data_IF_877300711947
#
_entry.id   IF_877300711947
#
_cell.length_a   1.000
_cell.length_b   1.000
_cell.length_c   1.000
_cell.angle_alpha   90.00
_cell.angle_beta   90.00
_cell.angle_gamma   90.00
#
_symmetry.space_group_name_H-M   'P 1'
#
loop_
_entity.id
_entity.type
_entity.pdbx_description
1 polymer ?
#
# COMPACT_ATOMS: atom_id res chain seq x y z
N UNK A 1 -9.05 2.92 -9.58
CA UNK A 1 -8.67 2.15 -11.07
C UNK A 1 -9.86 1.59 -11.31
N UNK A 2 -10.21 1.41 -12.79
CA UNK A 2 -10.91 0.81 -13.07
C UNK A 2 -11.07 0.07 -14.66
N UNK A 3 -10.95 -1.15 -14.63
CA UNK A 3 -10.25 -2.41 -15.83
C UNK A 3 -11.09 -1.79 -16.90
N UNK A 4 -12.59 -1.66 -17.12
CA UNK A 4 -13.09 -1.95 -18.12
C UNK A 4 -12.84 -0.14 -18.72
N UNK A 5 -12.22 0.70 -17.84
CA UNK A 5 -11.89 2.05 -18.18
C UNK A 5 -10.68 2.09 -19.20
N UNK A 6 -9.66 0.96 -18.55
CA UNK A 6 -8.46 0.77 -19.16
C UNK A 6 -8.90 0.26 -20.73
N UNK A 7 -9.43 -0.62 -20.43
CA UNK A 7 -9.96 -1.25 -22.01
C UNK A 7 -10.23 -0.23 -23.23
N UNK A 8 -11.48 0.42 -23.13
CA UNK A 8 -12.42 0.86 -23.72
C UNK A 8 -10.84 2.14 -23.94
N UNK A 9 -10.23 2.86 -23.46
CA UNK A 9 -9.06 3.28 -23.67
C UNK A 9 -7.79 3.30 -24.63
N UNK A 10 -7.79 1.70 -24.65
CA UNK A 10 -7.16 1.00 -25.40
C UNK A 10 -7.53 0.76 -26.73
N UNK A 11 -9.02 0.33 -26.53
CA UNK A 11 -9.32 0.15 -27.96
C UNK A 11 -9.66 1.18 -28.70
N UNK A 12 -9.93 2.51 -28.19
CA UNK A 12 -10.06 3.37 -28.98
C UNK A 12 -8.94 4.36 -29.35
N UNK A 13 -7.80 4.08 -28.76
CA UNK A 13 -6.26 4.21 -29.53
C UNK A 13 -5.99 3.43 -30.71
N UNK A 14 -6.05 2.00 -30.83
CA UNK A 14 -6.40 0.91 -31.48
C UNK A 14 -7.16 2.01 -32.92
N UNK A 15 -8.11 2.42 -32.77
CA UNK A 15 -9.40 2.92 -33.87
C UNK A 15 -9.03 4.12 -34.48
N UNK A 16 -8.02 4.51 -34.24
CA UNK A 16 -7.01 6.09 -34.13
C UNK A 16 -5.54 5.62 -34.60
N UNK A 17 -5.15 4.49 -34.91
CA UNK A 17 -3.98 3.94 -35.34
C UNK A 17 -2.91 3.79 -34.74
N UNK A 18 -3.32 4.64 -33.42
CA UNK A 18 -2.17 4.71 -32.21
C UNK A 18 -1.77 3.59 -31.43
N UNK A 19 -2.32 1.84 -31.59
CA UNK A 19 -2.11 1.06 -31.45
C UNK A 19 -0.70 0.58 -31.21
N UNK A 20 -0.02 -0.21 -30.22
CA UNK A 20 1.31 -0.61 -30.20
C UNK A 20 1.11 -2.31 -30.58
N UNK A 21 2.24 -2.33 -30.98
CA UNK A 21 2.10 -4.16 -31.33
C UNK A 21 2.10 -5.29 -29.78
N UNK A 22 1.02 -5.87 -30.18
CA UNK A 22 0.30 -6.83 -29.52
C UNK A 22 -1.26 -6.91 -28.87
N UNK A 23 -1.80 -7.53 -28.76
CA UNK A 23 -2.91 -8.00 -27.69
C UNK A 23 -3.62 -6.83 -27.19
N UNK A 24 -4.51 -5.68 -27.70
CA UNK A 24 -5.20 -4.56 -26.94
C UNK A 24 -5.57 -5.47 -25.12
N UNK A 25 -5.80 -6.34 -24.70
CA UNK A 25 -6.13 -6.85 -23.63
C UNK A 25 -4.51 -6.87 -23.03
N UNK A 26 -3.70 -7.67 -23.53
CA UNK A 26 -2.53 -7.36 -23.02
C UNK A 26 -2.02 -6.05 -22.60
N UNK A 27 -1.82 -5.10 -23.54
CA UNK A 27 -1.61 -3.66 -23.00
C UNK A 27 -1.94 -3.30 -21.83
N UNK A 28 -3.65 -3.26 -21.86
CA UNK A 28 -4.58 -2.90 -20.76
C UNK A 28 -3.84 -3.76 -19.46
N UNK A 29 -3.84 -4.90 -19.60
CA UNK A 29 -3.47 -5.33 -18.31
C UNK A 29 -2.09 -5.12 -18.17
N UNK A 30 -1.14 -4.99 -18.57
CA UNK A 30 0.28 -4.39 -18.48
C UNK A 30 0.44 -2.68 -17.99
N UNK A 31 -0.65 -2.13 -18.54
CA UNK A 31 -0.78 -0.68 -18.08
C UNK A 31 -1.45 -0.74 -16.57
N UNK A 32 -2.36 -1.44 -16.27
CA UNK A 32 -3.22 -1.87 -14.93
C UNK A 32 -2.18 -2.04 -14.30
N UNK A 33 -1.25 -3.45 -14.20
CA UNK A 33 -0.75 -3.61 -13.66
C UNK A 33 0.51 -2.39 -13.06
N UNK A 34 0.70 -1.83 -14.09
CA UNK A 34 2.10 -0.84 -13.36
C UNK A 34 1.02 0.22 -12.72
N UNK A 35 -0.08 0.46 -13.23
CA UNK A 35 -1.05 1.05 -12.00
C UNK A 35 -1.12 0.75 -10.51
N UNK A 36 -1.03 -0.33 -10.29
CA UNK A 36 -0.95 -1.63 -9.03
C UNK A 36 -0.43 -1.15 -8.46
N UNK A 37 0.77 -1.95 -9.08
CA UNK A 37 2.42 -1.53 -8.57
C UNK A 37 2.72 -0.27 -7.85
N UNK A 38 2.08 0.15 -8.34
CA UNK A 38 2.91 1.93 -8.33
C UNK A 38 2.18 3.14 -6.93
N UNK A 39 0.46 2.13 -7.35
CA UNK A 39 -0.29 2.17 -5.85
C UNK A 39 -0.18 1.19 -4.75
N UNK A 40 0.80 0.43 -5.12
CA UNK A 40 0.88 -0.59 -3.21
C UNK A 40 2.40 0.42 -3.18
N UNK A 41 3.28 0.60 -3.92
CA UNK A 41 4.56 1.19 -3.49
C UNK A 41 4.40 2.22 -2.58
N UNK A 42 3.47 3.17 -2.97
CA UNK A 42 3.10 4.59 -2.66
C UNK A 42 2.73 4.62 -1.44
N UNK A 43 1.26 3.67 -0.92
CA UNK A 43 0.68 3.26 -0.49
C UNK A 43 1.71 2.63 0.90
N UNK A 44 2.38 1.68 0.77
CA UNK A 44 3.10 1.18 1.68
C UNK A 44 4.19 2.31 1.65
N UNK A 45 4.90 3.27 1.78
CA UNK A 45 5.70 4.04 2.42
C UNK A 45 5.11 5.07 3.30
N UNK A 46 3.91 5.19 2.72
CA UNK A 46 2.85 6.09 3.61
C UNK A 46 2.05 5.50 4.75
N UNK A 47 2.20 4.09 4.78
CA UNK A 47 1.86 3.73 6.23
C UNK A 47 3.37 3.20 7.23
N UNK A 48 4.40 3.09 6.43
CA UNK A 48 5.70 2.91 7.09
C UNK A 48 6.27 4.51 7.66
N UNK A 49 5.89 5.08 6.49
CA UNK A 49 6.08 6.81 7.68
C UNK A 49 5.43 7.01 8.21
N UNK A 50 4.14 6.77 8.45
CA UNK A 50 3.12 6.94 9.72
C UNK A 50 3.60 5.97 11.10
N UNK A 51 3.93 5.01 10.69
CA UNK A 51 3.80 4.01 11.53
C UNK A 51 5.47 4.41 12.17
N UNK A 52 6.51 5.18 11.66
CA UNK A 52 7.63 5.69 12.50
C UNK A 52 7.20 6.98 13.26
N UNK A 53 5.85 7.44 12.70
CA UNK A 53 6.26 9.13 13.31
C UNK A 53 5.60 8.60 15.10
N UNK A 54 4.09 7.78 14.69
CA UNK A 54 3.54 7.21 15.72
C UNK A 54 4.45 6.56 16.95
N UNK A 55 5.30 5.86 16.46
CA UNK A 55 6.65 5.43 17.22
C UNK A 55 7.10 6.46 18.06
N UNK A 56 7.88 7.25 16.84
CA UNK A 56 8.70 8.10 17.00
C UNK A 56 7.84 9.14 18.85
N UNK A 57 6.64 9.02 18.29
CA UNK A 57 5.97 9.98 19.36
C UNK A 57 5.66 9.46 20.72
N UNK A 58 5.41 8.41 20.51
CA UNK A 58 5.16 7.30 21.73
C UNK A 58 6.54 7.17 22.51
N UNK A 59 7.85 6.82 22.05
CA UNK A 59 9.03 7.29 22.57
C UNK A 59 8.83 8.98 23.43
N UNK A 60 8.74 9.49 22.74
CA UNK A 60 8.86 10.65 23.14
C UNK A 60 8.61 11.01 23.93
N UNK A 61 7.33 10.55 24.36
CA UNK A 61 6.16 11.09 25.51
C UNK A 61 6.61 10.19 27.01
N UNK A 62 6.89 8.49 26.01
CA UNK A 62 7.60 7.72 27.17
C UNK A 62 8.77 8.12 28.58
N UNK A 63 9.40 8.41 27.47
CA UNK A 63 11.10 9.69 27.70
C UNK A 63 10.70 10.90 28.99
N UNK A 64 9.45 11.51 28.45
CA UNK A 64 8.83 12.64 29.49
C UNK A 64 8.08 12.27 30.39
N UNK A 65 7.57 11.25 30.63
CA UNK A 65 6.84 10.72 31.88
C UNK A 65 7.67 10.19 32.68
N UNK A 66 9.09 9.64 31.77
CA UNK A 66 10.88 9.43 32.97
C UNK A 66 11.11 10.32 33.78
N UNK A 67 11.12 11.87 32.55
CA UNK A 67 11.55 12.65 33.29
C UNK A 67 11.19 13.75 34.53
N UNK A 68 10.05 13.75 34.18
CA UNK A 68 8.79 14.27 35.25
C UNK A 68 8.28 13.87 36.68
N UNK A 69 9.24 12.84 36.75
CA UNK A 69 8.60 12.09 37.91
C UNK A 69 8.31 12.72 39.18
N UNK A 70 8.52 13.55 39.47
CA UNK A 70 8.41 14.83 40.19
C UNK A 70 6.76 15.23 40.72
N UNK A 71 6.00 15.28 39.60
CA UNK A 71 4.79 15.98 40.17
C UNK A 71 3.35 15.26 39.28
N UNK A 72 2.81 14.23 41.07
CA UNK A 72 1.61 13.50 40.30
C UNK A 72 0.82 13.65 39.38
N UNK A 73 0.45 15.19 39.48
CA UNK A 73 -1.04 15.88 38.28
C UNK A 73 -0.76 15.48 36.82
N UNK A 74 0.80 15.97 36.99
CA UNK A 74 1.27 16.17 35.48
C UNK A 74 1.57 14.78 34.83
N UNK A 75 2.11 13.83 36.15
CA UNK A 75 2.32 12.22 35.33
C UNK A 75 0.73 11.91 35.12
N UNK A 76 -0.41 11.84 35.92
CA UNK A 76 -1.37 11.72 35.36
C UNK A 76 -1.85 12.35 33.60
N UNK A 77 -1.58 13.18 33.99
CA UNK A 77 -1.65 13.85 32.33
C UNK A 77 -1.53 13.40 31.34
N UNK A 78 -0.28 13.10 31.52
CA UNK A 78 1.05 12.23 30.78
C UNK A 78 0.47 11.12 29.83
N UNK A 79 -0.35 10.35 31.39
CA UNK A 79 -0.55 8.56 31.16
C UNK A 79 -2.10 9.02 30.28
N UNK A 80 -2.84 9.70 30.86
CA UNK A 80 -3.76 10.27 29.64
C UNK A 80 -3.49 9.89 28.60
N UNK A 81 -2.56 10.63 27.89
CA UNK A 81 -2.32 10.96 26.55
C UNK A 81 -1.55 9.86 25.97
N UNK A 82 -1.13 9.24 27.17
CA UNK A 82 -0.22 7.79 26.27
C UNK A 82 -0.97 6.77 26.02
N UNK A 83 -2.31 6.69 27.10
CA UNK A 83 -3.27 5.54 26.47
C UNK A 83 -4.23 6.04 25.00
N UNK A 84 -4.24 7.59 24.59
CA UNK A 84 -4.89 7.67 23.41
C UNK A 84 -3.84 7.54 21.90
N UNK A 85 -2.31 7.49 22.73
CA UNK A 85 -1.80 7.35 21.64
C UNK A 85 -1.29 5.91 21.35
N UNK A 86 -1.40 5.21 22.30
CA UNK A 86 -1.25 3.85 22.24
C UNK A 86 -2.54 3.08 21.37
N UNK A 87 -3.77 3.66 21.58
CA UNK A 87 -4.89 3.16 20.72
C UNK A 87 -4.29 3.73 19.08
N UNK A 88 -4.04 4.88 18.90
CA UNK A 88 -3.48 5.61 17.51
C UNK A 88 -2.53 4.62 16.85
N UNK A 89 -1.19 4.81 17.77
CA UNK A 89 -0.42 3.27 17.68
C UNK A 89 -0.62 2.08 16.96
N UNK A 90 -1.73 1.42 17.66
CA UNK A 90 -2.37 0.36 17.38
C UNK A 90 -2.90 0.07 16.14
N UNK A 91 -3.65 1.21 15.75
CA UNK A 91 -4.54 1.37 14.52
C UNK A 91 -4.19 1.86 13.69
N UNK A 92 -2.69 2.56 13.51
CA UNK A 92 -1.96 2.49 12.12
C UNK A 92 -0.92 1.72 12.32
N UNK A 93 -0.36 0.64 13.14
CA UNK A 93 0.28 -0.85 13.10
C UNK A 93 -0.98 -1.58 12.11
N UNK A 94 -1.60 -1.75 12.62
CA UNK A 94 -3.24 -2.88 11.51
C UNK A 94 -2.98 -2.38 10.59
N UNK A 95 -2.84 -0.70 9.72
CA UNK A 95 -2.74 -0.67 8.37
C UNK A 95 -1.88 -1.55 7.83
N UNK A 96 -0.47 -1.72 7.95
CA UNK A 96 0.15 -2.82 7.83
C UNK A 96 -0.51 -4.28 6.88
N UNK A 97 -1.25 -5.02 8.18
CA UNK A 97 -1.99 -5.83 7.63
C UNK A 97 -3.30 -5.62 6.94
N UNK A 98 -3.96 -4.34 6.95
CA UNK A 98 -5.06 -4.22 6.04
C UNK A 98 -3.90 -3.93 4.52
N UNK A 99 -2.91 -3.26 4.49
CA UNK A 99 -1.86 -3.47 3.34
C UNK A 99 -2.02 -5.14 2.63
N UNK A 100 -1.51 -5.67 3.23
CA UNK A 100 -1.51 -7.20 3.20
C UNK A 100 -2.88 -8.06 2.46
N UNK A 101 -3.87 -7.31 3.42
CA UNK A 101 -5.41 -7.64 2.50
C UNK A 101 -5.05 -7.35 1.33
N UNK A 102 -5.12 -5.89 1.14
CA UNK A 102 -5.57 -5.33 -0.16
C UNK A 102 -4.43 -5.77 -1.45
N UNK A 103 -3.32 -5.49 -1.25
CA UNK A 103 -2.62 -6.46 -1.70
C UNK A 103 -3.28 -7.73 -2.53
N UNK A 104 -3.29 -8.31 -1.57
CA UNK A 104 -3.68 -10.15 -1.88
C UNK A 104 -4.89 -10.19 -2.83
N UNK A 105 -6.31 -9.34 -2.13
CA UNK A 105 -7.35 -9.25 -3.17
C UNK A 105 -7.33 -8.83 -3.90
N UNK A 106 -6.96 -7.23 -4.37
CA UNK A 106 -6.67 -6.63 -5.54
C UNK A 106 -5.41 -7.46 -7.06
N UNK A 107 -4.59 -8.60 -6.11
CA UNK A 107 -4.02 -9.45 -7.23
C UNK A 107 -4.93 -10.45 -7.56
N UNK A 108 -5.75 -10.68 -6.73
CA UNK A 108 -6.95 -11.99 -6.82
C UNK A 108 -7.83 -11.17 -8.32
N UNK A 109 -8.61 -10.20 -7.41
CA UNK A 109 -9.05 -9.36 -8.80
C UNK A 109 -8.75 -8.71 -10.41
N UNK A 110 -7.07 -8.84 -10.07
CA UNK A 110 -6.10 -8.69 -11.44
C UNK A 110 -6.26 -9.69 -12.08
N UNK A 111 -5.97 -11.04 -11.86
CA UNK A 111 -6.03 -12.29 -12.45
C UNK A 111 -7.22 -12.37 -12.87
N UNK A 112 -8.10 -12.51 -11.94
CA UNK A 112 -9.50 -12.80 -12.44
C UNK A 112 -9.57 -12.25 -13.73
N UNK A 113 -8.88 -11.16 -14.53
CA UNK A 113 -9.09 -10.34 -15.54
C UNK A 113 -8.31 -10.95 -16.15
N UNK A 114 -6.86 -10.78 -16.01
CA UNK A 114 -5.80 -11.20 -16.73
C UNK A 114 -5.13 -12.09 -16.43
N UNK A 115 -5.96 -13.23 -16.81
CA UNK A 115 -5.35 -14.73 -16.07
C UNK A 115 -3.64 -15.25 -16.60
N UNK A 116 -3.81 -14.87 -18.14
CA UNK A 116 -2.10 -15.47 -18.25
C UNK A 116 -1.29 -14.06 -18.99
N UNK A 117 -1.58 -13.14 -18.01
CA UNK A 117 -0.72 -12.04 -17.64
C UNK A 117 0.55 -12.61 -16.08
N UNK A 118 1.79 -12.51 -16.74
CA UNK A 118 3.06 -12.24 -16.10
C UNK A 118 3.67 -10.77 -16.12
N UNK A 119 4.49 -10.52 -15.33
CA UNK A 119 5.27 -9.07 -15.42
C UNK A 119 6.77 -9.94 -16.29
N UNK A 120 6.81 -8.45 -17.15
CA UNK A 120 8.27 -8.87 -17.93
C UNK A 120 9.43 -8.87 -17.12
N UNK A 121 10.54 -10.25 -17.36
CA UNK A 121 11.27 -10.22 -16.53
C UNK A 121 11.90 -9.46 -16.23
N UNK A 122 12.39 -7.98 -17.25
CA UNK A 122 12.61 -6.91 -17.45
C UNK A 122 12.89 -6.00 -16.25
N UNK A 123 11.54 -6.32 -15.50
CA UNK A 123 11.33 -5.18 -14.55
C UNK A 123 11.22 -6.09 -13.40
N UNK A 124 12.48 -6.19 -12.70
CA UNK A 124 12.72 -6.77 -11.68
C UNK A 124 11.88 -6.68 -10.40
N UNK A 125 11.85 -4.69 -9.92
CA UNK A 125 10.72 -4.62 -9.10
C UNK A 125 9.05 -4.97 -9.15
N UNK A 126 8.47 -5.03 -10.23
CA UNK A 126 7.56 -5.56 -10.96
C UNK A 126 7.02 -7.12 -10.19
N UNK A 127 8.08 -7.76 -10.45
CA UNK A 127 8.09 -9.02 -10.03
C UNK A 127 8.11 -9.09 -8.86
N UNK A 128 9.22 -8.61 -8.16
CA UNK A 128 9.07 -8.60 -6.48
C UNK A 128 7.95 -8.64 -6.30
N UNK A 129 6.81 -7.50 -6.61
CA UNK A 129 5.66 -7.27 -6.45
C UNK A 129 4.66 -8.24 -6.25
N UNK A 130 4.69 -9.04 -7.57
CA UNK A 130 4.37 -10.04 -8.25
C UNK A 130 4.05 -10.95 -7.17
N UNK A 131 5.96 -11.49 -6.62
CA UNK A 131 5.55 -12.48 -6.02
C UNK A 131 5.55 -12.33 -4.00
N UNK A 132 5.58 -10.97 -3.92
CA UNK A 132 5.07 -10.99 -2.54
C UNK A 132 3.44 -11.20 -2.64
N UNK A 133 3.33 -10.07 -3.52
CA UNK A 133 1.73 -10.32 -2.99
C UNK A 133 1.26 -12.09 -3.63
N UNK A 134 1.57 -12.33 -4.40
CA UNK A 134 1.14 -14.58 -4.22
C UNK A 134 1.41 -14.60 -2.91
N UNK A 135 2.66 -15.00 -2.17
CA UNK A 135 3.24 -15.12 -0.93
C UNK A 135 2.49 -14.71 0.37
N UNK A 136 1.55 -13.53 -0.16
CA UNK A 136 0.52 -12.92 0.85
C UNK A 136 1.18 -11.85 2.03
N UNK A 137 2.26 -11.06 1.23
CA UNK A 137 3.38 -10.46 2.04
C UNK A 137 3.39 -8.86 1.58
#
# INVERSE_FOLDING_TARGET
MRINRTNAQFRDRDRQGLGGKGNIEEQACAQMWRELVANWKRRTEIVEYCVGVVDQSMDEKRKQLQQEAGDPATQRRIQGTLFAEEVKRNQVHNELTVERIVRRRSLEAFQSRCKYFEPPLTDADARRWWDAAQAGQ
#
